data_IF_125679093698
#
_entry.id   IF_125679093698
#
_cell.length_a   1.000
_cell.length_b   1.000
_cell.length_c   1.000
_cell.angle_alpha   90.00
_cell.angle_beta   90.00
_cell.angle_gamma   90.00
#
_symmetry.space_group_name_H-M   'P 1'
#
loop_
_entity.id
_entity.type
_entity.pdbx_description
1 polymer ?
#
# COMPACT_ATOMS: atom_id res chain seq x y z
N UNK A 1 10.06 -29.30 -9.13
CA UNK A 1 9.42 -27.85 -8.45
C UNK A 1 9.57 -27.31 -6.94
N UNK A 2 10.22 -26.16 -7.35
CA UNK A 2 10.71 -25.65 -6.57
C UNK A 2 9.53 -24.90 -5.24
N UNK A 3 8.90 -26.27 -3.97
CA UNK A 3 8.15 -25.71 -3.58
C UNK A 3 8.56 -24.34 -2.03
N UNK A 4 7.50 -23.42 -2.08
CA UNK A 4 7.97 -22.46 -0.38
C UNK A 4 7.08 -22.20 0.01
N UNK A 5 6.73 -22.17 1.45
CA UNK A 5 5.86 -22.11 2.10
C UNK A 5 5.23 -20.87 2.46
N UNK A 6 3.92 -20.35 2.53
CA UNK A 6 3.86 -19.27 3.21
C UNK A 6 4.29 -18.95 4.39
N UNK A 7 4.20 -19.82 5.38
CA UNK A 7 5.36 -19.71 6.59
C UNK A 7 6.81 -18.96 6.44
N UNK A 8 7.06 -19.89 5.27
CA UNK A 8 8.47 -19.56 5.19
C UNK A 8 8.74 -18.12 4.41
N UNK A 9 7.88 -17.58 3.77
CA UNK A 9 7.90 -16.68 2.74
C UNK A 9 8.10 -15.55 3.69
N UNK A 10 6.88 -15.12 4.82
CA UNK A 10 6.51 -14.36 5.64
C UNK A 10 7.84 -14.28 6.56
N UNK A 11 8.66 -15.70 6.95
CA UNK A 11 9.63 -15.52 7.94
C UNK A 11 10.80 -14.43 6.88
N UNK A 12 11.08 -14.82 5.98
CA UNK A 12 12.30 -14.40 5.06
C UNK A 12 11.30 -12.42 4.94
N UNK A 13 10.36 -12.69 5.14
CA UNK A 13 9.80 -10.95 4.72
C UNK A 13 10.37 -9.94 5.70
N UNK A 14 9.83 -10.69 7.00
CA UNK A 14 9.84 -10.00 8.34
C UNK A 14 11.15 -9.92 8.26
N UNK A 15 12.09 -10.94 8.54
CA UNK A 15 13.60 -10.76 8.35
C UNK A 15 14.14 -9.23 7.86
N UNK A 16 13.48 -9.31 6.85
CA UNK A 16 14.13 -8.06 5.92
C UNK A 16 13.42 -6.85 6.43
N UNK A 17 12.61 -6.73 7.17
CA UNK A 17 12.64 -5.88 8.39
C UNK A 17 10.80 -5.01 7.62
N UNK A 18 9.62 -5.70 7.35
CA UNK A 18 8.85 -6.10 7.31
C UNK A 18 7.84 -6.08 8.70
N UNK A 19 6.59 -5.24 8.83
CA UNK A 19 5.72 -5.60 9.87
C UNK A 19 5.08 -6.37 9.84
N UNK A 20 4.08 -6.48 8.02
CA UNK A 20 3.20 -7.12 7.73
C UNK A 20 3.41 -7.86 6.72
N UNK A 21 2.81 -9.20 6.20
CA UNK A 21 3.04 -9.88 5.31
C UNK A 21 1.47 -10.54 5.22
N UNK A 22 1.40 -11.12 3.86
CA UNK A 22 0.47 -11.76 3.45
C UNK A 22 0.77 -12.30 1.74
N UNK A 23 -0.06 -13.36 1.27
CA UNK A 23 -0.06 -14.05 0.19
C UNK A 23 -1.11 -13.86 -0.30
N UNK A 24 -1.64 -13.01 -1.75
CA UNK A 24 -2.57 -13.49 -2.36
C UNK A 24 -2.88 -14.84 -3.67
N UNK A 25 -3.52 -14.91 -4.26
CA UNK A 25 -4.02 -15.83 -5.33
C UNK A 25 -4.10 -15.03 -6.83
N UNK A 26 -4.04 -15.30 -7.86
CA UNK A 26 -4.52 -14.86 -8.90
C UNK A 26 -5.63 -14.18 -8.97
N UNK A 27 -6.86 -15.22 -8.60
CA UNK A 27 -8.38 -15.20 -9.11
C UNK A 27 -8.43 -13.66 -8.08
N UNK A 28 -8.11 -13.38 -6.86
CA UNK A 28 -8.30 -12.22 -6.39
C UNK A 28 -8.16 -10.51 -7.21
N UNK A 29 -7.83 -10.89 -8.31
CA UNK A 29 -6.92 -10.00 -9.35
C UNK A 29 -7.73 -9.72 -10.50
N UNK A 30 -9.14 -10.80 -10.77
CA UNK A 30 -9.97 -11.12 -11.97
C UNK A 30 -10.40 -9.53 -12.43
N UNK A 31 -10.36 -8.89 -11.35
CA UNK A 31 -11.31 -7.52 -11.44
C UNK A 31 -10.33 -6.93 -11.90
N UNK A 32 -8.90 -6.80 -12.17
CA UNK A 32 -8.05 -5.79 -12.25
C UNK A 32 -7.93 -4.92 -14.25
N UNK A 33 -8.24 -3.42 -13.91
CA UNK A 33 -8.11 -3.57 -15.30
C UNK A 33 -7.22 -3.50 -15.97
N UNK A 34 -7.59 -3.91 -17.46
CA UNK A 34 -6.75 -4.84 -18.62
C UNK A 34 -5.19 -3.42 -18.61
N UNK A 35 -4.35 -4.33 -18.38
CA UNK A 35 -2.65 -3.93 -18.48
C UNK A 35 -2.29 -3.52 -17.02
N UNK A 36 -2.71 -3.82 -16.00
CA UNK A 36 -2.60 -3.53 -14.32
C UNK A 36 -2.90 -5.08 -13.90
N UNK A 37 -3.01 -5.96 -14.46
CA UNK A 37 -3.22 -7.32 -13.62
C UNK A 37 -1.99 -7.91 -13.41
N UNK A 38 -1.83 -8.72 -12.33
CA UNK A 38 -0.05 -9.63 -12.09
C UNK A 38 0.39 -10.14 -13.26
N UNK A 39 -0.74 -10.54 -14.12
CA UNK A 39 -0.19 -11.63 -15.50
C UNK A 39 0.04 -10.26 -16.36
N UNK A 40 -0.16 -9.72 -16.56
CA UNK A 40 0.21 -8.25 -18.05
C UNK A 40 1.69 -7.74 -17.32
N UNK A 41 2.29 -8.46 -16.00
CA UNK A 41 3.50 -8.01 -15.61
C UNK A 41 4.70 -8.72 -15.68
N UNK A 42 4.33 -10.14 -15.09
CA UNK A 42 4.83 -11.37 -14.68
C UNK A 42 3.61 -12.26 -15.52
N UNK A 43 4.12 -13.06 -16.74
CA UNK A 43 2.82 -13.29 -17.48
C UNK A 43 2.85 -15.00 -16.63
N UNK A 44 4.08 -15.35 -15.71
CA UNK A 44 4.28 -16.93 -15.08
C UNK A 44 3.87 -16.78 -13.70
N UNK A 45 3.26 -15.32 -13.59
CA UNK A 45 2.92 -15.28 -12.04
C UNK A 45 1.84 -16.24 -11.57
N UNK A 46 2.13 -16.75 -10.30
CA UNK A 46 0.99 -17.89 -9.46
C UNK A 46 0.94 -17.06 -7.82
N UNK A 47 1.41 -16.23 -7.55
CA UNK A 47 1.15 -16.05 -6.08
C UNK A 47 1.60 -14.17 -6.38
N UNK A 48 1.17 -13.23 -5.26
CA UNK A 48 1.31 -12.01 -5.04
C UNK A 48 1.75 -11.81 -3.77
N UNK A 49 3.20 -11.69 -3.30
CA UNK A 49 3.49 -11.38 -2.05
C UNK A 49 2.99 -9.75 -1.75
N UNK A 50 2.80 -9.48 -0.71
CA UNK A 50 2.06 -8.13 -0.49
C UNK A 50 2.44 -7.66 1.26
N UNK A 51 3.43 -6.73 1.92
CA UNK A 51 3.95 -6.42 2.95
C UNK A 51 3.75 -4.93 3.13
N UNK A 52 3.93 -4.65 4.50
CA UNK A 52 3.49 -3.15 4.98
C UNK A 52 4.58 -3.56 6.07
N UNK A 53 5.64 -2.20 6.09
CA UNK A 53 6.06 -1.13 7.30
C UNK A 53 5.20 -0.12 8.08
N UNK A 54 4.98 -0.28 9.19
CA UNK A 54 4.81 0.85 9.81
C UNK A 54 5.26 2.26 9.67
N UNK A 55 4.18 3.01 9.66
CA UNK A 55 4.51 4.56 9.01
C UNK A 55 4.37 4.93 10.87
N UNK A 56 5.31 5.94 11.35
CA UNK A 56 5.40 6.63 12.62
C UNK A 56 4.19 7.49 13.02
N UNK A 57 3.55 7.37 13.82
CA UNK A 57 2.24 8.32 14.24
C UNK A 57 3.17 9.42 14.54
N UNK A 58 3.85 9.95 14.92
CA UNK A 58 4.01 11.10 15.15
C UNK A 58 4.19 12.28 14.49
N UNK A 59 4.49 11.37 12.89
CA UNK A 59 4.48 12.21 11.58
C UNK A 59 2.64 12.85 11.83
N UNK A 60 1.51 12.47 12.15
CA UNK A 60 0.47 13.34 12.52
C UNK A 60 0.14 13.93 13.42
N UNK A 61 1.20 14.23 14.35
CA UNK A 61 1.38 15.30 15.72
C UNK A 61 1.66 16.49 15.13
N UNK A 62 2.50 16.69 13.91
CA UNK A 62 3.20 17.57 13.78
C UNK A 62 3.28 18.78 13.08
N UNK A 63 3.07 19.91 13.47
CA UNK A 63 2.51 21.42 13.21
C UNK A 63 3.05 21.66 11.30
N UNK A 64 3.93 21.04 10.88
CA UNK A 64 4.34 21.42 9.56
C UNK A 64 4.38 19.72 8.85
N UNK A 65 3.95 19.73 7.92
CA UNK A 65 3.97 18.40 7.25
C UNK A 65 5.81 17.71 6.84
N UNK A 66 6.77 18.79 6.81
CA UNK A 66 8.44 18.20 6.48
C UNK A 66 8.65 16.74 7.20
N UNK A 67 8.33 16.09 8.46
CA UNK A 67 8.64 15.40 8.84
C UNK A 67 7.82 13.79 8.14
N UNK A 68 6.29 14.56 8.09
CA UNK A 68 5.37 13.56 7.36
C UNK A 68 6.06 13.05 6.01
N UNK A 69 6.43 13.82 5.41
CA UNK A 69 6.89 13.99 3.68
C UNK A 69 8.32 13.14 4.19
N UNK A 70 9.26 13.79 4.85
CA UNK A 70 10.26 12.66 5.29
C UNK A 70 10.73 11.44 5.63
N UNK A 71 8.89 11.08 6.44
CA UNK A 71 9.07 9.50 7.17
C UNK A 71 8.43 9.21 5.66
N UNK A 72 7.91 9.26 4.90
CA UNK A 72 7.14 9.28 3.35
C UNK A 72 8.43 8.78 2.56
N UNK A 73 9.11 9.91 2.39
CA UNK A 73 10.72 9.52 1.34
C UNK A 73 11.44 8.83 2.00
N UNK A 74 11.62 8.25 3.11
CA UNK A 74 12.38 7.25 3.71
C UNK A 74 11.95 5.90 3.46
N UNK A 75 10.99 5.72 3.76
CA UNK A 75 9.89 4.53 3.86
C UNK A 75 9.87 3.98 2.40
N UNK A 76 9.54 4.55 0.98
CA UNK A 76 9.85 4.26 -0.55
C UNK A 76 11.05 3.78 -0.69
N UNK A 77 12.37 4.17 -0.50
CA UNK A 77 13.63 3.40 -0.67
C UNK A 77 13.67 1.61 0.41
N UNK A 78 12.99 1.83 1.36
CA UNK A 78 13.11 0.73 2.30
C UNK A 78 11.74 -0.42 1.94
N UNK A 79 11.20 0.01 1.29
CA UNK A 79 10.28 -1.02 0.13
C UNK A 79 10.43 -1.72 -0.38
N UNK A 80 11.13 -1.05 -1.70
CA UNK A 80 11.39 -1.08 -2.38
C UNK A 80 12.88 -2.24 -2.00
N UNK A 81 13.99 -2.00 -1.59
CA UNK A 81 14.80 -3.10 -0.58
C UNK A 81 14.59 -3.62 -0.47
N UNK A 82 13.46 -3.98 0.06
CA UNK A 82 12.31 -5.17 1.22
C UNK A 82 12.10 -6.39 -0.15
N UNK A 83 11.37 -5.20 -1.33
CA UNK A 83 10.44 -5.83 -2.24
C UNK A 83 12.10 -7.15 -3.13
N UNK A 84 13.02 -5.98 -3.71
CA UNK A 84 14.61 -6.65 -4.02
C UNK A 84 14.94 -7.50 -3.67
N UNK A 85 15.14 -7.50 -2.07
CA UNK A 85 16.00 -8.66 -1.43
C UNK A 85 15.23 -9.83 -1.38
N UNK A 86 14.20 -9.73 -0.99
CA UNK A 86 12.86 -10.73 -1.22
C UNK A 86 13.24 -11.45 -2.88
N UNK A 87 13.51 -10.70 -3.76
CA UNK A 87 13.59 -11.61 -4.99
C UNK A 87 14.55 -12.10 -4.46
N UNK A 88 15.46 -11.52 -4.40
CA UNK A 88 17.11 -12.15 -4.54
C UNK A 88 17.26 -13.50 -3.36
N UNK A 89 16.20 -13.35 -2.73
CA UNK A 89 15.87 -14.54 -1.46
C UNK A 89 14.89 -15.97 -2.04
N UNK A 90 14.14 -15.83 -3.08
CA UNK A 90 13.59 -16.27 -3.59
C UNK A 90 14.52 -16.91 -5.24
N UNK A 91 14.83 -16.15 -5.78
CA UNK A 91 16.00 -16.55 -6.83
C UNK A 91 17.34 -17.37 -6.26
N UNK A 92 17.33 -17.63 -5.56
CA UNK A 92 18.66 -18.78 -4.36
C UNK A 92 17.91 -19.83 -4.56
N UNK A 93 16.51 -19.47 -4.14
CA UNK A 93 15.67 -21.24 -3.79
C UNK A 93 15.29 -21.67 -5.29
N UNK A 94 15.27 -20.90 -6.74
CA UNK A 94 15.25 -20.86 -8.40
C UNK A 94 13.72 -20.63 -8.35
N UNK A 95 12.96 -19.40 -7.96
CA UNK A 95 12.03 -19.21 -8.00
C UNK A 95 12.19 -17.47 -8.81
N UNK A 96 11.69 -17.59 -9.53
CA UNK A 96 11.62 -16.31 -10.59
C UNK A 96 10.33 -15.55 -9.98
N UNK A 97 10.95 -14.14 -9.65
CA UNK A 97 10.12 -12.96 -8.83
C UNK A 97 10.42 -11.54 -9.28
N UNK A 98 9.28 -10.59 -9.46
CA UNK A 98 9.61 -9.41 -10.03
C UNK A 98 8.85 -8.64 -8.44
N UNK A 99 9.62 -7.44 -8.05
CA UNK A 99 9.45 -6.69 -7.39
C UNK A 99 8.75 -5.41 -7.95
N UNK A 100 7.37 -5.31 -6.78
CA UNK A 100 6.56 -4.06 -7.86
C UNK A 100 7.45 -2.31 -7.36
N UNK A 101 7.55 -2.04 -7.64
CA UNK A 101 7.69 -0.23 -7.66
C UNK A 101 6.72 0.00 -6.65
N UNK A 102 7.56 0.95 -5.20
CA UNK A 102 6.36 1.04 -4.09
C UNK A 102 5.91 2.57 -4.99
N UNK A 103 6.27 3.41 -5.31
CA UNK A 103 6.01 4.80 -5.70
C UNK A 103 6.09 4.73 -7.06
N UNK A 104 6.24 4.41 -8.04
CA UNK A 104 6.32 4.90 -9.58
C UNK A 104 4.30 4.70 -9.92
N UNK A 105 4.15 5.77 -10.41
CA UNK A 105 2.82 5.60 -11.02
C UNK A 105 2.93 6.10 -12.69
N UNK A 106 1.78 5.91 -12.89
CA UNK A 106 1.60 6.48 -14.73
C UNK A 106 0.50 7.27 -14.51
N UNK A 107 0.20 8.60 -15.03
CA UNK A 107 -0.86 9.22 -15.79
C UNK A 107 -1.55 8.67 -16.77
N UNK A 108 -2.49 8.37 -16.29
CA UNK A 108 -3.84 7.70 -17.60
C UNK A 108 -4.21 9.10 -17.92
N UNK A 109 -4.12 9.86 -19.22
CA UNK A 109 -4.72 10.63 -19.65
C UNK A 109 -6.52 10.20 -19.70
N UNK A 110 -6.65 8.69 -20.31
CA UNK A 110 -7.75 8.34 -20.39
C UNK A 110 -8.46 7.78 -19.39
N UNK A 111 -8.17 7.87 -18.43
CA UNK A 111 -9.08 8.00 -16.54
C UNK A 111 -8.90 8.91 -15.87
N UNK A 112 -8.23 9.73 -16.04
CA UNK A 112 -7.55 11.11 -15.72
C UNK A 112 -7.05 10.49 -14.11
N UNK A 113 -6.22 9.48 -14.29
CA UNK A 113 -5.58 9.01 -12.32
C UNK A 113 -4.45 8.39 -13.07
N UNK A 114 -3.56 8.05 -11.63
CA UNK A 114 -2.53 7.80 -11.52
C UNK A 114 -2.75 6.14 -11.31
N UNK A 115 -2.08 5.16 -12.15
CA UNK A 115 -2.02 4.07 -11.74
C UNK A 115 -0.43 3.55 -11.71
N UNK A 116 -0.22 2.59 -11.11
CA UNK A 116 0.67 1.68 -10.67
C UNK A 116 0.70 0.46 -12.26
N UNK A 117 1.67 -0.39 -12.14
CA UNK A 117 1.75 -1.72 -12.98
C UNK A 117 0.78 -2.78 -12.43
N UNK A 118 1.08 -2.49 -11.02
CA UNK A 118 0.40 -2.86 -9.86
C UNK A 118 -0.16 -2.24 -8.72
N UNK A 119 -1.58 -2.29 -8.27
CA UNK A 119 -1.89 -1.35 -7.52
C UNK A 119 -1.54 -1.82 -6.08
N UNK A 120 -0.56 -1.52 -5.26
CA UNK A 120 0.06 -1.78 -3.80
C UNK A 120 -1.18 -2.25 -2.79
N UNK A 121 -2.17 -1.01 -2.69
CA UNK A 121 -3.39 -0.73 -1.60
C UNK A 121 -3.87 -2.16 -1.87
N UNK A 122 -4.57 -2.35 -3.68
CA UNK A 122 -5.25 -3.72 -3.86
C UNK A 122 -4.47 -4.95 -4.10
N UNK A 123 -3.37 -4.96 -3.85
CA UNK A 123 -2.17 -6.37 -4.05
C UNK A 123 -2.30 -6.65 -1.77
N UNK A 124 -2.38 -5.65 -1.37
CA UNK A 124 -2.04 -5.77 0.60
C UNK A 124 -3.94 -6.33 0.73
N UNK A 125 -4.90 -5.54 0.28
CA UNK A 125 -6.36 -6.05 0.34
C UNK A 125 -6.39 -7.91 -0.15
N UNK A 126 -5.42 -8.27 -1.49
CA UNK A 126 -6.12 -9.46 -1.85
C UNK A 126 -5.27 -10.38 -0.96
N UNK A 127 -4.07 -9.99 -0.29
CA UNK A 127 -3.46 -10.58 0.60
C UNK A 127 -3.55 -11.04 1.71
N UNK A 128 -5.08 -9.73 2.28
CA UNK A 128 -5.32 -10.54 3.68
C UNK A 128 -4.90 -9.17 4.56
N UNK A 129 -3.89 -8.51 4.25
CA UNK A 129 -3.48 -7.22 5.13
C UNK A 129 -3.99 -6.46 5.42
N UNK A 130 -5.50 -6.22 4.71
CA UNK A 130 -6.01 -4.77 5.34
C UNK A 130 -7.47 -4.91 4.17
N UNK A 131 -7.89 -3.85 4.40
CA UNK A 131 -9.04 -3.12 3.55
C UNK A 131 -9.10 -2.04 3.42
N UNK A 132 -9.36 -1.66 1.62
CA UNK A 132 -9.31 -0.08 1.61
C UNK A 132 -11.00 0.38 1.87
N UNK A 133 -10.67 1.51 3.14
CA UNK A 133 -11.32 2.58 3.47
C UNK A 133 -11.77 3.17 2.41
N UNK A 134 -13.15 4.00 3.21
CA UNK A 134 -13.92 4.94 2.77
C UNK A 134 -13.29 6.18 1.72
N UNK A 135 -11.94 6.11 2.25
CA UNK A 135 -10.48 7.32 2.40
C UNK A 135 -9.51 6.73 1.42
N UNK A 136 -10.08 6.10 0.74
CA UNK A 136 -8.81 5.25 -0.54
C UNK A 136 -7.54 4.54 -0.17
N UNK A 137 -7.71 4.38 1.45
CA UNK A 137 -6.04 4.24 1.59
C UNK A 137 -6.51 2.62 2.76
N UNK A 138 -5.32 1.81 2.89
CA UNK A 138 -5.71 0.47 3.32
C UNK A 138 -6.04 0.63 4.81
N UNK A 139 -6.72 -0.32 5.11
CA UNK A 139 -6.58 -0.29 6.92
C UNK A 139 -6.71 -1.69 7.33
N UNK A 140 -5.34 -1.34 8.49
CA UNK A 140 -5.00 -2.76 8.89
C UNK A 140 -5.58 -2.75 10.67
N UNK A 141 -5.33 -4.69 10.76
CA UNK A 141 -5.96 -4.20 12.29
C UNK A 141 -5.05 -3.70 13.34
N UNK A 142 -3.76 -3.91 13.07
CA UNK A 142 -2.74 -3.82 13.51
C UNK A 142 -2.12 -2.14 13.84
N UNK A 143 -2.68 -1.87 12.22
CA UNK A 143 -1.53 0.29 12.41
C UNK A 143 -2.31 0.70 11.59
N UNK A 144 -3.74 0.24 11.55
CA UNK A 144 -5.01 1.48 10.51
C UNK A 144 -4.23 1.82 9.42
N UNK A 145 -4.47 2.75 8.66
CA UNK A 145 -4.05 3.35 7.80
C UNK A 145 -2.23 3.81 7.99
N UNK A 146 -1.72 3.59 9.12
CA UNK A 146 -0.42 4.25 9.32
C UNK A 146 0.92 3.32 8.89
N UNK A 147 0.52 2.79 7.34
CA UNK A 147 1.83 1.79 6.69
C UNK A 147 1.77 2.14 5.62
N UNK A 148 3.15 1.91 5.13
CA UNK A 148 3.23 1.95 3.46
C UNK A 148 3.58 0.61 2.84
N UNK A 149 3.49 0.29 1.60
CA UNK A 149 3.24 -1.12 0.86
C UNK A 149 4.14 -1.35 0.14
N UNK A 150 4.45 -2.40 0.03
CA UNK A 150 5.39 -2.94 -0.59
C UNK A 150 4.29 -4.48 -1.72
N UNK A 151 5.12 -5.13 -3.03
CA UNK A 151 4.78 -6.23 -3.37
C UNK A 151 5.65 -6.77 -4.11
N UNK A 152 5.57 -8.17 -4.25
CA UNK A 152 6.31 -9.02 -4.93
C UNK A 152 5.77 -9.80 -5.94
N UNK A 153 5.27 -10.13 -6.87
CA UNK A 153 4.96 -10.89 -8.27
C UNK A 153 6.06 -12.12 -8.00
N UNK A 154 5.35 -13.57 -8.28
CA UNK A 154 6.00 -14.79 -7.99
C UNK A 154 5.56 -15.85 -8.68
N UNK A 155 6.28 -16.84 -9.36
CA UNK A 155 5.92 -17.76 -10.02
C UNK A 155 5.67 -19.20 -9.26
N UNK A 156 6.09 -19.19 -8.19
CA UNK A 156 5.22 -20.06 -6.92
C UNK A 156 4.09 -20.00 -6.80
N UNK A 157 4.17 -21.28 -6.74
CA UNK A 157 1.98 -21.49 -6.29
C UNK A 157 2.10 -21.40 -4.41
N UNK A 158 1.99 -20.12 -3.73
CA UNK A 158 1.92 -20.19 -2.39
C UNK A 158 0.62 -20.38 -2.13
N UNK A 159 0.47 -20.78 -0.95
CA UNK A 159 -0.97 -20.83 0.01
C UNK A 159 -1.44 -19.65 0.17
N UNK A 160 -2.60 -19.08 -0.22
CA UNK A 160 -3.13 -17.59 -0.06
C UNK A 160 -3.38 -17.62 1.46
N UNK A 161 -3.04 -16.36 1.93
CA UNK A 161 -3.77 -15.78 3.28
C UNK A 161 -5.30 -15.42 3.23
N UNK A 162 -6.45 -15.76 4.39
CA UNK A 162 -7.85 -15.50 4.32
C UNK A 162 -7.67 -13.94 4.40
N UNK A 163 -8.33 -13.40 3.57
CA UNK A 163 -9.34 -12.19 3.41
C UNK A 163 -9.57 -11.72 4.92
N UNK A 164 -9.58 -10.76 5.20
CA UNK A 164 -9.75 -9.49 6.96
C UNK A 164 -11.23 -9.50 6.12
N UNK A 165 -12.46 -9.55 7.24
CA UNK A 165 -13.61 -8.53 6.64
C UNK A 165 -12.94 -6.89 6.82
N UNK A 166 -14.16 -6.18 6.16
CA UNK A 166 -14.89 -4.76 6.09
C UNK A 166 -13.97 -3.98 8.22
N UNK A 167 -13.10 -3.16 7.77
CA UNK A 167 -12.82 -2.53 9.22
C UNK A 167 -13.49 -0.84 9.09
N UNK A 168 -13.83 -0.67 7.91
CA UNK A 168 -14.35 0.69 7.54
C UNK A 168 -15.80 0.53 8.01
N UNK A 169 -16.39 1.33 8.82
CA UNK A 169 -17.96 1.23 9.02
C UNK A 169 -18.84 2.79 7.98
N UNK A 170 -18.35 3.18 7.38
CA UNK A 170 -18.40 4.27 6.46
C UNK A 170 -19.05 5.29 7.07
N UNK A 171 -18.29 5.64 7.93
CA UNK A 171 -18.87 6.99 9.03
C UNK A 171 -19.10 8.37 8.33
N UNK A 172 -18.38 8.50 7.09
CA UNK A 172 -17.96 9.77 6.26
C UNK A 172 -17.22 10.67 6.53
N UNK A 173 -16.62 10.09 7.38
CA UNK A 173 -15.94 11.68 8.50
C UNK A 173 -14.62 12.06 7.52
N UNK A 174 -14.07 10.91 6.83
CA UNK A 174 -12.95 11.06 5.72
C UNK A 174 -13.53 12.24 4.91
N UNK A 175 -14.42 11.88 4.03
CA UNK A 175 -15.55 12.59 3.65
C UNK A 175 -15.64 14.23 3.69
N UNK A 176 -16.41 14.44 5.16
CA UNK A 176 -16.34 15.77 5.41
C UNK A 176 -15.21 16.87 5.55
N UNK A 177 -14.01 15.81 6.06
CA UNK A 177 -12.97 16.77 6.52
C UNK A 177 -12.25 17.28 4.78
N UNK A 178 -12.41 16.66 3.80
CA UNK A 178 -11.78 17.00 2.25
C UNK A 178 -12.20 18.04 2.22
N UNK A 179 -11.25 19.21 2.16
CA UNK A 179 -11.02 20.50 1.56
C UNK A 179 -11.64 20.98 0.17
N UNK A 180 -11.60 19.42 -0.93
CA UNK A 180 -11.64 19.60 -2.21
C UNK A 180 -12.63 18.56 -2.34
N UNK A 181 -13.19 18.16 -1.48
CA UNK A 181 -14.20 17.26 -1.95
C UNK A 181 -13.57 16.15 -2.84
N UNK A 182 -12.49 15.43 -2.58
CA UNK A 182 -12.29 14.46 -3.57
C UNK A 182 -12.82 13.01 -2.92
N UNK A 183 -13.72 13.23 -1.92
CA UNK A 183 -14.14 11.95 -1.74
C UNK A 183 -15.45 11.48 -1.56
N UNK A 184 -16.63 12.85 -2.41
CA UNK A 184 -17.40 12.72 -2.30
C UNK A 184 -18.30 11.59 -3.02
N UNK A 185 -17.34 11.12 -4.31
CA UNK A 185 -18.23 10.27 -4.86
C UNK A 185 -17.09 8.71 -4.28
N UNK A 186 -17.89 7.87 -4.73
CA UNK A 186 -17.40 6.30 -4.31
C UNK A 186 -15.85 6.20 -5.05
N UNK A 187 -15.64 6.66 -5.98
CA UNK A 187 -14.21 6.91 -6.36
C UNK A 187 -13.65 7.89 -5.69
N UNK A 188 -12.42 7.74 -5.38
CA UNK A 188 -11.69 9.14 -5.33
C UNK A 188 -11.38 9.99 -6.75
N UNK A 189 -11.70 11.22 -6.61
CA UNK A 189 -10.98 12.30 -7.28
C UNK A 189 -9.27 12.32 -7.38
N UNK A 190 -8.55 11.80 -8.09
CA UNK A 190 -7.52 11.70 -7.48
C UNK A 190 -6.77 12.73 -8.16
N UNK A 191 -6.77 13.20 -8.60
CA UNK A 191 -6.16 14.87 -9.66
C UNK A 191 -6.92 15.85 -8.22
N UNK A 192 -7.96 16.24 -7.96
CA UNK A 192 -8.16 17.00 -7.15
C UNK A 192 -7.58 17.09 -5.71
N UNK A 193 -7.23 15.75 -4.89
CA UNK A 193 -6.55 15.17 -4.22
C UNK A 193 -5.04 15.37 -4.41
N UNK A 194 -4.28 15.18 -5.79
CA UNK A 194 -2.60 15.72 -5.93
C UNK A 194 -2.93 17.28 -5.79
N UNK A 195 -3.66 17.74 -6.49
CA UNK A 195 -3.34 19.58 -6.28
C UNK A 195 -3.38 20.18 -5.03
N UNK A 196 -4.14 19.67 -3.94
CA UNK A 196 -4.78 20.03 -2.73
C UNK A 196 -3.13 19.39 -1.70
N UNK A 197 -2.87 17.92 -2.25
CA UNK A 197 -1.78 17.57 -1.53
C UNK A 197 -1.28 17.40 -1.00
N UNK A 198 -0.20 17.68 -2.35
CA UNK A 198 1.55 18.04 -2.79
C UNK A 198 1.70 19.28 -3.57
N UNK A 199 2.89 19.69 -3.13
CA UNK A 199 3.24 21.12 -3.58
C UNK A 199 4.69 21.48 -2.78
N UNK A 200 4.93 22.32 -3.26
CA UNK A 200 6.42 23.38 -2.02
C UNK A 200 5.41 23.85 -0.91
N UNK A 201 6.16 23.71 0.11
CA UNK A 201 6.28 24.39 1.29
C UNK A 201 6.74 26.01 1.18
N UNK A 202 5.50 27.17 1.73
CA UNK A 202 5.84 28.38 1.60
C UNK A 202 6.92 28.98 2.42
N UNK A 203 7.04 28.18 3.53
CA UNK A 203 7.89 28.72 3.92
C UNK A 203 9.65 27.95 4.14
N UNK A 204 9.54 26.95 3.45
CA UNK A 204 10.97 26.26 2.96
C UNK A 204 11.32 26.02 1.87
N UNK A 205 10.33 26.30 1.00
CA UNK A 205 10.83 25.81 -0.61
C UNK A 205 11.04 24.25 -0.74
N UNK A 206 10.37 23.24 0.08
CA UNK A 206 10.67 22.49 -0.39
C UNK A 206 9.47 21.55 -0.71
N UNK A 207 9.18 20.91 -1.58
CA UNK A 207 8.43 19.55 -1.50
C UNK A 207 8.21 18.82 -0.51
N UNK A 208 6.31 19.11 -0.54
CA UNK A 208 5.92 18.16 0.48
C UNK A 208 4.94 17.68 0.27
N UNK A 209 3.80 16.77 1.23
CA UNK A 209 2.88 16.25 1.24
C UNK A 209 2.39 17.10 2.17
N UNK A 210 1.08 17.87 1.71
CA UNK A 210 0.44 19.06 3.18
C UNK A 210 -0.62 18.21 3.79
N UNK A 211 -1.69 17.48 3.00
CA UNK A 211 -2.66 17.02 3.03
C UNK A 211 -2.47 15.79 3.75
N UNK A 212 -3.05 15.26 5.03
CA UNK A 212 -3.21 13.79 5.22
C UNK A 212 -4.47 13.77 6.14
N UNK A 213 -5.40 14.66 5.82
CA UNK A 213 -6.53 14.74 7.15
C UNK A 213 -8.08 13.69 7.25
N UNK A 214 -8.20 13.45 5.65
CA UNK A 214 -8.23 12.21 5.52
C UNK A 214 -8.22 10.60 6.74
N UNK A 215 -7.16 10.80 6.55
CA UNK A 215 -6.06 9.64 7.52
C UNK A 215 -5.96 9.89 8.81
N UNK A 216 -5.81 11.20 9.42
CA UNK A 216 -5.57 11.68 10.85
C UNK A 216 -7.12 11.77 11.52
N UNK A 217 -8.15 11.73 10.87
CA UNK A 217 -9.48 12.20 10.94
C UNK A 217 -10.12 10.37 11.14
N UNK A 218 -9.45 9.66 10.45
CA UNK A 218 -10.11 8.04 10.54
C UNK A 218 -10.23 7.43 11.80
N UNK A 219 -11.24 6.96 12.64
CA UNK A 219 -11.39 6.57 13.70
C UNK A 219 -10.41 5.11 13.98
N UNK A 220 -9.90 4.76 12.54
CA UNK A 220 -9.05 3.16 12.75
C UNK A 220 -7.82 3.58 11.97
N UNK A 221 -7.63 4.99 12.05
CA UNK A 221 -6.33 5.48 11.60
C UNK A 221 -5.07 4.83 11.94
N UNK A 222 -5.01 4.14 13.16
CA UNK A 222 -4.18 3.56 13.81
C UNK A 222 -4.58 1.70 14.60
N UNK A 223 -5.72 1.45 13.78
CA UNK A 223 -5.98 0.35 13.72
C UNK A 223 -7.13 -0.35 14.66
N UNK A 224 -7.44 -1.69 15.03
CA UNK A 224 -8.36 -1.96 15.92
C UNK A 224 -7.80 -2.55 17.06
N UNK A 225 -6.36 -3.02 16.73
CA UNK A 225 -6.06 -3.60 17.95
C UNK A 225 -5.15 -2.99 18.84
N UNK A 226 -4.72 -1.70 17.98
CA UNK A 226 -3.47 -0.59 18.38
C UNK A 226 -4.05 -0.33 19.86
N UNK A 227 -3.25 -0.54 21.14
CA UNK A 227 -3.41 0.45 22.59
C UNK A 227 -2.07 1.48 22.96
N UNK A 228 -1.92 2.06 21.19
CA UNK A 228 -0.57 2.97 21.91
C UNK A 228 -0.83 4.44 21.61
N UNK A 229 -2.10 4.68 22.05
CA UNK A 229 -2.54 6.21 22.90
C UNK A 229 -3.23 5.97 23.87
#
# INVERSE_FOLDING_TARGET
MTNISNHEVKEIVYSLGADLCGVACLERFDNAPKGFHPLDVLPSCKSVISFAVRFPVGALKCETPVPYTRIRNSLTPKMDAIALNLCIELEKRGIVSVPIPTNESLWDEKTNRWRSIVSQKHAAQAAGIGRIGRHSLLITKQFGSMVWLGSVLCEAEIEPDEMIEDICNHCNRCVQVCPVNALEKEELNQSACWDNAFGDDEATKTWVISCHKSRDICPYNLGTDNKLI
#
